data_IF_650073689145
#
_entry.id   IF_650073689145
#
_cell.length_a   1.000
_cell.length_b   1.000
_cell.length_c   1.000
_cell.angle_alpha   90.00
_cell.angle_beta   90.00
_cell.angle_gamma   90.00
#
_symmetry.space_group_name_H-M   'P 1'
#
loop_
_entity.id
_entity.type
_entity.pdbx_description
1 polymer ?
#
# COMPACT_ATOMS: atom_id res chain seq x y z
N UNK A 1 4.38 0.75 14.57
CA UNK A 1 4.39 1.18 14.12
C UNK A 1 3.76 2.90 14.41
N UNK A 2 4.67 4.02 14.59
CA UNK A 2 4.32 5.13 14.99
C UNK A 2 2.90 5.74 14.47
N UNK A 3 1.02 5.55 15.03
CA UNK A 3 0.35 6.18 14.33
C UNK A 3 0.34 7.44 13.32
N UNK A 4 0.78 8.25 14.13
CA UNK A 4 1.39 10.02 13.63
C UNK A 4 2.09 9.47 12.06
N UNK A 5 3.12 8.55 11.87
CA UNK A 5 4.03 8.47 10.90
C UNK A 5 3.21 7.68 9.50
N UNK A 6 2.07 7.03 10.02
CA UNK A 6 0.98 5.90 8.97
C UNK A 6 -0.09 7.24 8.54
N UNK A 7 -0.05 7.82 8.91
CA UNK A 7 -1.54 8.93 9.22
C UNK A 7 -1.04 9.78 7.87
N UNK A 8 0.33 10.39 8.40
CA UNK A 8 0.96 11.47 8.09
C UNK A 8 0.97 10.77 6.51
N UNK A 9 2.09 9.55 6.21
CA UNK A 9 2.38 8.99 4.75
C UNK A 9 1.05 9.15 3.83
N UNK A 10 -0.10 8.41 4.65
CA UNK A 10 -1.16 8.10 3.56
C UNK A 10 -1.55 9.66 3.50
N UNK A 11 -1.76 10.43 4.05
CA UNK A 11 -2.28 11.78 3.75
C UNK A 11 -1.37 12.56 2.53
N UNK A 12 -0.16 12.16 2.76
CA UNK A 12 0.83 12.81 2.48
C UNK A 12 1.13 12.53 0.91
N UNK A 13 0.93 11.27 0.29
CA UNK A 13 1.46 10.71 -0.91
C UNK A 13 0.16 11.07 -1.78
N UNK A 14 -1.63 10.84 -1.09
CA UNK A 14 -2.52 11.49 -1.81
C UNK A 14 -2.66 12.69 -2.32
N UNK A 15 -1.99 13.69 -1.35
CA UNK A 15 -2.32 15.46 -1.42
C UNK A 15 -0.82 16.21 -2.02
N UNK A 16 0.28 15.44 -1.68
CA UNK A 16 1.38 16.21 -2.20
C UNK A 16 2.60 15.20 -2.81
N UNK A 17 2.45 14.31 -2.66
CA UNK A 17 3.34 12.83 -3.22
C UNK A 17 5.09 13.46 -2.63
N UNK A 18 4.82 14.01 -1.04
CA UNK A 18 6.03 13.76 -0.83
C UNK A 18 5.90 13.83 1.10
N UNK A 19 7.17 12.69 1.51
CA UNK A 19 6.77 12.30 3.16
C UNK A 19 7.72 12.85 3.79
N UNK A 20 7.49 13.49 5.15
CA UNK A 20 8.47 13.80 5.68
C UNK A 20 9.94 13.18 6.25
N UNK A 21 11.28 13.53 5.97
CA UNK A 21 12.23 12.59 6.12
C UNK A 21 11.94 11.44 8.01
N UNK A 22 11.62 12.38 8.71
CA UNK A 22 10.86 11.58 9.83
C UNK A 22 9.94 10.09 9.66
N UNK A 23 9.24 10.38 8.91
CA UNK A 23 8.33 9.27 8.77
C UNK A 23 9.08 8.24 7.34
N UNK A 24 9.46 8.52 6.65
CA UNK A 24 10.16 8.35 5.28
C UNK A 24 10.58 6.82 5.83
N UNK A 25 11.09 6.32 6.86
CA UNK A 25 12.03 4.78 7.56
C UNK A 25 10.69 4.03 7.69
N UNK A 26 9.38 4.48 8.40
CA UNK A 26 7.79 3.71 8.47
C UNK A 26 7.30 3.30 7.18
N UNK A 27 7.60 4.44 5.69
CA UNK A 27 6.65 4.42 4.41
C UNK A 27 7.53 3.13 4.70
N UNK A 28 8.89 2.06 4.49
CA UNK A 28 9.06 0.79 3.80
C UNK A 28 8.45 -0.37 4.22
N UNK A 29 8.24 -0.16 5.74
CA UNK A 29 7.36 -0.96 6.59
C UNK A 29 5.68 -1.18 5.89
N UNK A 30 5.15 0.05 5.67
CA UNK A 30 3.64 0.35 5.18
C UNK A 30 3.60 0.26 3.58
N UNK A 31 4.44 0.02 2.90
CA UNK A 31 4.84 -0.42 1.62
C UNK A 31 4.26 -1.96 1.47
N UNK A 32 4.98 -2.59 2.07
CA UNK A 32 4.48 -4.30 2.45
C UNK A 32 3.16 -4.43 2.92
N UNK A 33 2.11 -3.22 4.11
CA UNK A 33 0.74 -3.10 4.18
C UNK A 33 0.41 -2.35 3.29
N UNK A 34 0.08 -1.58 2.65
CA UNK A 34 -0.54 -1.06 1.17
C UNK A 34 -0.37 -2.54 0.05
N UNK A 35 0.57 -3.09 -0.03
CA UNK A 35 0.11 -4.34 -0.79
C UNK A 35 -0.34 -4.88 -0.62
N UNK A 36 -0.40 -5.65 0.72
CA UNK A 36 -1.00 -6.96 0.88
C UNK A 36 -2.70 -6.64 1.58
N UNK A 37 -2.81 -5.16 1.59
CA UNK A 37 -4.64 -4.96 1.60
C UNK A 37 -4.56 -4.02 -0.58
N UNK A 38 -3.96 -4.26 -1.01
CA UNK A 38 -3.97 -4.30 -2.43
C UNK A 38 -4.44 -5.01 -2.71
N UNK A 39 -3.41 -5.88 -2.86
CA UNK A 39 -3.89 -7.43 -3.20
C UNK A 39 -5.18 -7.78 -2.85
N UNK A 40 -5.57 -8.07 -1.58
CA UNK A 40 -6.79 -8.58 -0.68
C UNK A 40 -8.18 -7.74 -1.58
N UNK A 41 -7.60 -6.80 -1.72
CA UNK A 41 -8.97 -5.94 -2.18
C UNK A 41 -9.20 -6.39 -3.85
N UNK A 42 -8.08 -6.66 -4.55
CA UNK A 42 -8.24 -6.70 -5.72
C UNK A 42 -8.63 -8.71 -5.72
N UNK A 43 -8.38 -9.39 -4.83
CA UNK A 43 -8.79 -10.84 -4.47
C UNK A 43 -10.40 -10.10 -4.51
N UNK A 44 -10.57 -9.75 -3.54
CA UNK A 44 -12.09 -9.69 -3.26
C UNK A 44 -13.03 -8.89 -4.34
N UNK A 45 -12.30 -7.94 -5.16
CA UNK A 45 -13.38 -7.67 -6.30
C UNK A 45 -13.75 -8.68 -7.57
N UNK A 46 -14.89 -8.58 -7.61
CA UNK A 46 -15.09 -9.23 -8.83
C UNK A 46 -14.85 -9.81 -10.32
N UNK A 47 -14.74 -8.27 -10.45
CA UNK A 47 -13.82 -8.01 -11.70
C UNK A 47 -12.66 -8.59 -12.24
N UNK A 48 -11.68 -9.24 -10.55
CA UNK A 48 -10.27 -9.70 -10.99
C UNK A 48 -10.41 -11.53 -10.61
N UNK A 49 -12.06 -11.43 -10.94
CA UNK A 49 -11.99 -13.07 -10.01
C UNK A 49 -11.49 -14.20 -11.31
N UNK A 50 -11.30 -13.84 -12.00
CA UNK A 50 -10.26 -14.66 -13.61
C UNK A 50 -8.67 -14.59 -13.29
N UNK A 51 -8.01 -13.58 -12.44
CA UNK A 51 -6.52 -13.69 -12.17
C UNK A 51 -6.18 -14.24 -11.62
N UNK A 52 -5.06 -15.04 -11.82
CA UNK A 52 -4.61 -15.53 -10.64
C UNK A 52 -3.76 -15.03 -9.62
N UNK A 53 -3.47 -15.31 -8.31
CA UNK A 53 -3.13 -14.94 -7.63
C UNK A 53 -1.25 -14.20 -7.69
N UNK A 54 -0.77 -15.65 -8.62
CA UNK A 54 0.53 -14.84 -8.97
C UNK A 54 0.59 -13.81 -10.00
N UNK A 55 -0.22 -13.82 -10.75
CA UNK A 55 -0.64 -12.56 -11.21
C UNK A 55 -0.73 -11.05 -10.85
N UNK A 56 -1.56 -11.47 -9.96
CA UNK A 56 -1.96 -10.22 -9.23
C UNK A 56 -0.65 -9.54 -8.35
N UNK A 57 -0.42 -10.48 -7.70
CA UNK A 57 1.52 -10.24 -6.41
C UNK A 57 2.31 -9.74 -7.61
N UNK A 58 2.64 -10.19 -8.82
CA UNK A 58 3.65 -9.88 -9.40
C UNK A 58 3.23 -8.30 -10.13
N UNK A 59 1.97 -7.91 -10.23
CA UNK A 59 1.71 -6.27 -10.83
C UNK A 59 1.39 -5.52 -9.55
N UNK A 60 1.67 -6.18 -8.03
CA UNK A 60 1.87 -5.37 -6.90
C UNK A 60 2.80 -5.46 -6.20
N UNK A 61 3.91 -5.51 -6.80
CA UNK A 61 5.54 -5.68 -6.33
C UNK A 61 6.06 -4.48 -7.84
#
# INVERSE_FOLDING_TARGET
MDLPCVIETFTSIFKTGSICNKCCSEHVVLEKFCHSALVKRTLENPLFKDLNLATIIAKSI
#
